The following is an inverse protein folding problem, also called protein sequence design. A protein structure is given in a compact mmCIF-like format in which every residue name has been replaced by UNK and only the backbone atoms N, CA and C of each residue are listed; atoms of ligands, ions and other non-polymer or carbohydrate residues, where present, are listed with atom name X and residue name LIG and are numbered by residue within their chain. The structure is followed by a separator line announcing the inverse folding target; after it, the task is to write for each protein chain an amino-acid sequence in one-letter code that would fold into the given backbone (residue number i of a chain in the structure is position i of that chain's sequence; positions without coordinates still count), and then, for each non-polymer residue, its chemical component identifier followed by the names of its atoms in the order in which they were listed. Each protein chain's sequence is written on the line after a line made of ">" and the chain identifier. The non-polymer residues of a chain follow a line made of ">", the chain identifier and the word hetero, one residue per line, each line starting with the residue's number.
data_IF_143727241765
#
_entry.id   IF_143727241765
#
_cell.length_a   1.000
_cell.length_b   1.000
_cell.length_c   1.000
_cell.angle_alpha   90.00
_cell.angle_beta   90.00
_cell.angle_gamma   90.00
#
_symmetry.space_group_name_H-M   'P 1'
#
loop_
_entity.id
_entity.type
_entity.pdbx_description
1 polymer ?
#
# COMPACT_ATOMS: atom_id res chain seq x y z
N UNK A 1 4.29 27.91 5.56
CA UNK A 1 2.92 27.41 5.67
C UNK A 1 2.89 26.21 6.37
N UNK A 2 2.26 26.27 7.64
CA UNK A 2 2.88 24.93 8.44
C UNK A 2 1.98 23.80 8.85
N UNK A 3 2.15 22.51 8.25
CA UNK A 3 1.98 21.64 7.91
C UNK A 3 1.79 20.58 9.14
N UNK A 4 0.31 20.70 9.53
CA UNK A 4 0.17 19.94 11.25
C UNK A 4 0.70 18.34 10.96
N UNK A 5 1.01 17.39 11.83
CA UNK A 5 0.39 16.03 11.92
C UNK A 5 -0.61 16.23 13.44
N UNK A 6 -1.33 15.39 13.50
CA UNK A 6 -2.21 15.44 14.22
C UNK A 6 -2.03 13.77 14.93
N UNK A 7 -1.85 13.49 16.48
CA UNK A 7 -1.41 12.50 16.97
C UNK A 7 -2.08 11.28 16.33
N UNK A 8 -2.41 10.19 15.75
CA UNK A 8 -3.60 9.66 15.56
C UNK A 8 -4.23 9.04 16.94
N UNK A 9 -5.81 9.74 17.10
CA UNK A 9 -6.37 9.27 17.99
C UNK A 9 -7.21 8.01 18.29
N UNK A 10 -6.74 6.86 16.98
CA UNK A 10 -7.18 5.48 16.78
C UNK A 10 -5.49 4.67 16.97
N UNK A 11 -5.89 3.49 17.59
CA UNK A 11 -4.88 2.45 17.98
C UNK A 11 -5.99 1.67 16.20
N UNK A 12 -4.81 1.06 15.32
CA UNK A 12 -5.38 0.20 14.47
C UNK A 12 -5.45 -1.27 15.20
N UNK A 13 -6.08 -2.01 15.00
CA UNK A 13 -6.01 -3.19 15.29
C UNK A 13 -6.59 -4.42 13.72
N UNK A 14 -5.67 -5.43 13.18
CA UNK A 14 -6.00 -6.38 12.42
C UNK A 14 -6.43 -7.92 12.96
N UNK A 15 -7.48 -7.84 12.37
CA UNK A 15 -8.00 -9.39 12.27
C UNK A 15 -8.16 -10.51 11.20
N UNK A 16 -8.62 -11.54 11.42
CA UNK A 16 -9.47 -12.21 10.13
C UNK A 16 -10.39 -11.50 9.61
N UNK A 17 -11.02 -10.40 10.13
CA UNK A 17 -12.48 -9.51 9.78
C UNK A 17 -11.91 -8.18 8.93
N UNK A 18 -10.49 -8.16 9.01
CA UNK A 18 -10.01 -6.76 8.47
C UNK A 18 -9.59 -5.56 9.54
N UNK A 19 -8.68 -5.04 9.05
CA UNK A 19 -8.28 -3.58 9.57
C UNK A 19 -9.73 -2.86 10.45
N UNK A 20 -9.27 -2.91 11.15
CA UNK A 20 -10.30 -1.71 12.91
C UNK A 20 -9.72 -1.02 13.16
N UNK A 21 -10.01 0.08 13.38
CA UNK A 21 -9.95 1.82 14.14
C UNK A 21 -10.34 1.84 15.50
N UNK A 22 -9.54 1.59 16.75
CA UNK A 22 -10.48 1.69 18.00
C UNK A 22 -10.29 3.16 18.63
N UNK A 23 -10.91 3.97 18.72
CA UNK A 23 -11.21 4.97 19.82
C UNK A 23 -10.00 5.14 20.96
N UNK A 24 -9.24 6.04 21.27
CA UNK A 24 -8.29 5.81 22.42
C UNK A 24 -9.42 6.28 23.36
N UNK A 25 -9.91 7.10 23.11
CA UNK A 25 -11.36 8.04 24.25
C UNK A 25 -12.11 7.22 24.59
N UNK A 26 -12.84 6.28 23.28
CA UNK A 26 -13.99 5.93 23.84
C UNK A 26 -14.09 4.54 23.76
N UNK A 27 -13.18 3.97 23.13
CA UNK A 27 -13.07 2.32 22.97
C UNK A 27 -14.04 1.81 21.94
N UNK A 28 -14.77 2.94 21.47
CA UNK A 28 -15.32 2.41 20.07
C UNK A 28 -14.69 1.91 18.57
N UNK A 29 -15.39 1.03 18.19
CA UNK A 29 -14.32 0.08 16.93
C UNK A 29 -14.77 0.80 15.56
N UNK A 30 -14.24 0.90 14.83
CA UNK A 30 -15.00 1.09 13.10
C UNK A 30 -14.12 0.71 12.00
N UNK A 31 -14.66 0.25 11.54
CA UNK A 31 -13.81 -0.61 10.34
C UNK A 31 -13.46 0.20 9.49
N UNK A 32 -12.17 0.04 8.71
CA UNK A 32 -11.62 0.90 7.68
C UNK A 32 -12.07 0.63 6.20
N UNK A 33 -11.89 2.20 5.58
CA UNK A 33 -12.40 2.37 4.15
C UNK A 33 -12.61 0.88 3.45
N UNK A 34 -11.34 0.88 3.62
CA UNK A 34 -10.50 -0.19 2.68
C UNK A 34 -11.53 -2.33 3.23
N UNK A 35 -11.96 -2.36 4.65
CA UNK A 35 -12.48 -3.20 4.70
C UNK A 35 -14.27 -3.27 4.69
N UNK A 36 -14.48 -1.86 4.70
CA UNK A 36 -16.08 -1.62 4.24
C UNK A 36 -15.99 -1.81 2.56
N UNK A 37 -14.88 -1.63 1.91
CA UNK A 37 -15.08 -2.04 -0.05
C UNK A 37 -14.79 -2.79 0.20
N UNK A 38 -14.04 -4.03 0.71
CA UNK A 38 -13.84 -5.20 0.50
C UNK A 38 -15.48 -6.22 0.41
N UNK A 39 -16.57 -5.49 0.48
CA UNK A 39 -17.64 -6.21 0.01
C UNK A 39 -17.96 -5.75 -1.78
N UNK A 40 -17.64 -4.67 -1.66
CA UNK A 40 -17.59 -4.56 -3.38
C UNK A 40 -16.35 -5.30 -3.80
N UNK A 41 -17.37 -6.51 -4.69
CA UNK A 41 -16.70 -7.60 -5.48
C UNK A 41 -15.83 -6.41 -5.95
N UNK A 42 -14.74 -6.45 -6.33
CA UNK A 42 -14.03 -5.96 -7.61
C UNK A 42 -13.23 -7.36 -8.70
N UNK A 43 -13.63 -7.27 -9.97
CA UNK A 43 -13.61 -8.56 -10.66
C UNK A 43 -12.19 -8.75 -11.84
N UNK A 44 -11.76 -7.30 -11.22
CA UNK A 44 -10.38 -7.57 -11.83
C UNK A 44 -9.25 -8.18 -10.63
N UNK A 45 -9.44 -8.03 -9.14
CA UNK A 45 -8.83 -8.86 -8.52
C UNK A 45 -8.89 -10.40 -8.94
N UNK A 46 -10.04 -11.24 -9.18
CA UNK A 46 -10.55 -11.99 -9.28
C UNK A 46 -9.33 -12.99 -10.56
N UNK A 47 -8.97 -12.21 -11.27
CA UNK A 47 -8.63 -12.44 -12.82
C UNK A 47 -6.87 -11.73 -12.20
N UNK A 48 -6.24 -11.15 -11.50
CA UNK A 48 -5.18 -10.25 -11.08
C UNK A 48 -4.18 -11.99 -10.34
N UNK A 49 -4.77 -12.42 -9.87
CA UNK A 49 -3.70 -13.67 -9.11
C UNK A 49 -3.46 -14.19 -10.29
N UNK A 50 -4.44 -15.43 -10.73
CA UNK A 50 -3.97 -16.12 -12.23
C UNK A 50 -3.26 -15.50 -12.61
N UNK A 51 -3.43 -14.21 -13.61
CA UNK A 51 -2.88 -14.05 -14.47
C UNK A 51 -1.36 -13.37 -14.36
N UNK A 52 -0.74 -13.16 -12.84
CA UNK A 52 0.03 -13.25 -12.24
C UNK A 52 1.19 -14.21 -12.45
N UNK A 53 0.56 -15.16 -11.84
CA UNK A 53 1.01 -16.70 -11.59
C UNK A 53 1.22 -17.13 -13.15
N UNK A 54 0.43 -16.80 -13.90
CA UNK A 54 1.11 -17.82 -15.39
C UNK A 54 1.94 -16.77 -15.67
N UNK A 55 2.02 -15.54 -15.54
CA UNK A 55 3.50 -14.62 -16.24
C UNK A 55 4.48 -15.28 -15.46
N UNK A 56 4.40 -15.24 -14.07
CA UNK A 56 5.45 -15.77 -13.93
C UNK A 56 6.03 -17.02 -13.89
N UNK A 57 5.25 -17.93 -14.44
CA UNK A 57 5.39 -19.50 -14.54
C UNK A 57 6.21 -19.20 -15.76
N UNK A 58 5.64 -18.75 -16.87
CA UNK A 58 6.54 -18.64 -18.16
C UNK A 58 7.57 -17.44 -18.21
N UNK A 59 7.89 -16.16 -17.39
CA UNK A 59 9.64 -15.60 -17.49
C UNK A 59 10.29 -16.97 -16.53
N UNK A 60 10.28 -17.35 -15.96
CA UNK A 60 11.02 -18.17 -14.67
C UNK A 60 10.80 -19.80 -15.67
N UNK A 61 10.18 -19.91 -15.99
CA UNK A 61 10.10 -21.50 -16.29
C UNK A 61 11.46 -22.01 -16.74
N UNK A 62 12.70 -22.06 -17.21
CA UNK A 62 13.92 -22.20 -17.04
C UNK A 62 14.50 -22.95 -15.28
N UNK A 63 13.91 -22.07 -14.67
CA UNK A 63 14.43 -22.43 -13.33
C UNK A 63 13.33 -23.27 -12.52
N UNK A 64 12.04 -22.90 -13.02
CA UNK A 64 11.09 -23.80 -12.03
C UNK A 64 10.71 -25.13 -12.78
N UNK A 65 11.41 -25.81 -14.16
CA UNK A 65 11.42 -26.97 -14.87
C UNK A 65 12.62 -27.60 -13.92
N UNK A 66 13.70 -26.97 -13.11
CA UNK A 66 14.28 -27.99 -12.23
C UNK A 66 13.89 -28.60 -10.84
N UNK A 67 12.75 -27.87 -10.35
CA UNK A 67 12.57 -28.46 -9.19
C UNK A 67 11.39 -29.14 -9.14
N UNK A 68 11.00 -30.19 -8.40
CA UNK A 68 10.06 -31.16 -7.82
C UNK A 68 8.78 -30.20 -8.24
N UNK A 69 7.62 -31.51 -8.89
CA UNK A 69 6.31 -30.57 -9.21
C UNK A 69 5.59 -29.91 -7.64
N UNK A 70 5.88 -30.70 -6.52
CA UNK A 70 5.29 -30.08 -5.60
C UNK A 70 6.13 -28.92 -5.07
N UNK A 71 7.04 -28.34 -5.43
CA UNK A 71 7.62 -27.13 -5.15
C UNK A 71 7.69 -26.00 -5.89
N UNK A 72 7.52 -26.11 -7.40
CA UNK A 72 7.70 -25.59 -8.39
C UNK A 72 5.81 -25.12 -8.44
N UNK A 73 5.01 -25.87 -7.89
CA UNK A 73 3.44 -25.77 -7.85
C UNK A 73 3.41 -24.79 -7.09
N UNK A 74 4.07 -24.69 -5.50
CA UNK A 74 4.49 -24.37 -4.25
C UNK A 74 4.90 -22.56 -5.05
N UNK A 75 5.81 -22.35 -5.60
CA UNK A 75 6.53 -21.28 -6.37
C UNK A 75 5.88 -20.73 -7.13
N UNK A 76 4.92 -21.06 -8.03
CA UNK A 76 3.82 -20.45 -9.13
C UNK A 76 2.90 -19.51 -8.13
N UNK A 77 2.07 -20.45 -7.47
CA UNK A 77 0.89 -20.10 -6.22
C UNK A 77 1.61 -18.81 -5.78
N UNK A 78 2.54 -18.86 -4.95
CA UNK A 78 3.50 -17.90 -4.08
C UNK A 78 3.64 -16.62 -5.04
N UNK A 79 3.80 -16.71 -6.27
CA UNK A 79 4.49 -15.68 -6.97
C UNK A 79 3.64 -14.54 -7.21
N UNK A 80 1.99 -14.36 -7.25
CA UNK A 80 1.16 -13.00 -7.14
C UNK A 80 1.28 -11.78 -5.01
N UNK A 81 1.51 -13.04 -4.54
CA UNK A 81 1.34 -13.04 -2.96
C UNK A 81 3.07 -11.94 -3.16
N UNK A 82 4.18 -12.86 -3.10
CA UNK A 82 5.32 -11.91 -3.02
C UNK A 82 5.68 -10.57 -4.01
N UNK A 83 4.84 -11.01 -4.98
CA UNK A 83 4.94 -9.25 -6.16
C UNK A 83 3.91 -8.49 -5.67
N UNK A 84 3.08 -8.62 -4.90
CA UNK A 84 1.56 -7.64 -4.25
C UNK A 84 2.66 -7.14 -2.83
N UNK A 85 3.33 -8.14 -2.07
CA UNK A 85 4.40 -7.71 -0.90
C UNK A 85 5.35 -6.64 -1.20
N UNK A 86 5.83 -7.06 -1.96
CA UNK A 86 7.10 -5.42 -2.95
C UNK A 86 6.18 -4.63 -3.13
N UNK A 87 5.63 -4.50 -3.98
CA UNK A 87 4.98 -3.29 -4.30
C UNK A 87 4.01 -2.89 -3.10
N UNK A 88 3.63 -3.18 -2.00
CA UNK A 88 3.33 -2.41 -1.03
C UNK A 88 4.29 -2.18 -0.18
N UNK A 89 5.78 -2.47 -0.23
CA UNK A 89 6.68 -1.97 0.51
C UNK A 89 7.18 -0.75 -0.19
N UNK A 90 7.35 -0.52 -1.60
CA UNK A 90 7.43 0.37 -2.37
C UNK A 90 6.57 1.23 -2.29
N UNK A 91 5.27 0.87 -1.98
CA UNK A 91 4.37 2.08 -2.00
C UNK A 91 4.60 2.60 0.03
N UNK A 92 4.77 2.00 0.51
CA UNK A 92 5.01 2.75 1.76
C UNK A 92 6.37 3.40 2.08
N UNK A 93 7.38 3.20 1.29
CA UNK A 93 8.61 3.86 1.16
C UNK A 93 8.74 5.12 0.56
N UNK A 94 7.57 5.19 -0.53
CA UNK A 94 7.46 6.26 -1.41
C UNK A 94 6.47 7.14 -0.44
N UNK A 95 5.45 6.95 0.26
CA UNK A 95 4.40 7.36 1.01
C UNK A 95 5.48 8.19 2.25
N UNK A 96 5.81 7.51 3.09
CA UNK A 96 7.37 8.16 4.00
C UNK A 96 7.96 9.24 3.22
N UNK A 97 8.53 8.84 2.35
CA UNK A 97 9.24 10.47 1.35
C UNK A 97 8.60 11.60 1.44
N UNK A 98 7.09 11.38 0.59
CA UNK A 98 6.16 12.03 0.51
C UNK A 98 5.70 12.88 1.50
N UNK A 99 5.48 12.12 2.71
CA UNK A 99 4.96 12.86 4.37
C UNK A 99 6.03 13.45 4.68
N UNK A 100 7.50 13.21 4.85
CA UNK A 100 8.59 14.18 5.15
C UNK A 100 8.78 14.82 4.40
N UNK A 101 8.75 15.22 2.70
CA UNK A 101 8.71 16.18 1.81
C UNK A 101 7.47 17.53 2.30
N UNK A 102 6.37 16.95 2.55
CA UNK A 102 4.98 17.52 2.72
C UNK A 102 5.14 18.56 3.94
N UNK A 103 5.77 17.91 5.11
CA UNK A 103 5.80 17.97 6.41
C UNK A 103 7.30 19.02 6.52
N UNK A 104 8.09 19.38 5.37
CA UNK A 104 9.68 20.32 5.34
C UNK A 104 10.30 19.23 6.40
N UNK A 105 10.43 18.36 6.06
CA UNK A 105 11.52 17.30 6.66
C UNK A 105 12.72 17.28 5.50
N UNK A 106 13.76 16.32 6.10
CA UNK A 106 14.84 15.95 5.45
C UNK A 106 14.15 14.72 4.66
N UNK A 107 14.06 15.04 3.43
CA UNK A 107 14.07 13.70 2.44
C UNK A 107 15.01 12.52 2.45
N UNK A 108 14.93 11.55 2.53
CA UNK A 108 16.05 10.38 2.20
C UNK A 108 16.46 10.56 0.54
N UNK A 109 17.79 10.21 -0.02
CA UNK A 109 18.47 9.83 -1.33
C UNK A 109 17.14 9.28 -2.09
N UNK A 110 16.40 9.18 -3.02
CA UNK A 110 15.78 8.26 -3.71
C UNK A 110 16.37 8.00 -5.39
N UNK A 111 17.47 8.86 -5.69
CA UNK A 111 17.98 8.92 -6.94
C UNK A 111 17.51 7.44 -7.51
N UNK A 112 18.90 6.54 -6.64
CA UNK A 112 18.96 5.28 -7.36
C UNK A 112 17.84 3.97 -6.84
N UNK A 113 16.85 4.35 -6.50
CA UNK A 113 16.24 3.53 -5.43
C UNK A 113 14.66 3.34 -6.17
N UNK A 114 13.98 1.91 -6.05
CA UNK A 114 12.90 1.82 -6.90
C UNK A 114 11.61 2.74 -6.12
N UNK A 115 11.75 3.33 -5.49
CA UNK A 115 10.61 4.67 -5.16
C UNK A 115 10.81 6.20 -6.32
N UNK A 116 12.07 5.95 -6.92
CA UNK A 116 12.55 7.29 -7.66
C UNK A 116 11.43 7.72 -8.38
N UNK A 117 10.66 6.02 -9.65
CA UNK A 117 9.55 6.72 -10.80
C UNK A 117 8.19 7.25 -9.97
N UNK A 118 8.13 6.69 -8.44
CA UNK A 118 6.69 7.45 -7.73
C UNK A 118 7.00 8.66 -7.23
N UNK A 119 8.16 9.09 -7.11
CA UNK A 119 8.67 10.41 -6.68
C UNK A 119 8.95 11.42 -7.72
N UNK A 120 8.77 10.96 -8.72
CA UNK A 120 8.85 11.88 -10.22
C UNK A 120 7.49 11.44 -10.52
N UNK A 121 6.58 10.83 -10.51
CA UNK A 121 4.94 11.06 -10.70
C UNK A 121 4.45 11.91 -9.50
N UNK A 122 5.02 11.71 -8.35
CA UNK A 122 4.51 12.88 -7.06
C UNK A 122 4.67 14.53 -7.43
N UNK A 123 6.42 14.60 -7.52
CA UNK A 123 6.76 16.10 -8.49
C UNK A 123 5.81 16.59 -9.75
N UNK A 124 5.46 15.86 -10.36
CA UNK A 124 4.59 16.07 -11.69
C UNK A 124 3.22 16.54 -11.32
N UNK A 125 2.71 15.67 -10.33
CA UNK A 125 1.28 16.22 -9.47
C UNK A 125 1.49 17.48 -8.99
N UNK A 126 2.09 17.50 -8.12
CA UNK A 126 2.87 18.87 -7.47
C UNK A 126 2.91 20.48 -8.47
N UNK A 127 3.28 19.90 -9.62
CA UNK A 127 3.62 21.03 -10.79
C UNK A 127 1.91 21.17 -11.53
N UNK A 128 1.70 20.32 -11.85
CA UNK A 128 0.39 20.48 -12.63
C UNK A 128 -0.68 21.18 -11.34
N UNK A 129 -0.93 20.36 -10.19
CA UNK A 129 -2.29 21.07 -9.46
C UNK A 129 -2.23 21.92 -8.81
N UNK A 130 -0.64 22.08 -8.10
CA UNK A 130 -0.18 23.25 -7.11
C UNK A 130 -0.77 23.15 -6.04
N UNK A 131 -1.06 21.44 -5.21
CA UNK A 131 -1.66 21.35 -3.73
C UNK A 131 -1.10 22.30 -2.61
N UNK A 132 -2.25 22.61 -1.73
CA UNK A 132 -1.83 23.49 -0.82
C UNK A 132 -2.01 22.44 0.40
N UNK A 133 -0.98 22.46 1.05
CA UNK A 133 -0.74 21.00 1.92
C UNK A 133 -0.99 21.46 3.30
N UNK A 134 -2.03 21.35 3.37
CA UNK A 134 -2.62 21.30 5.08
C UNK A 134 -2.17 20.23 6.19
N UNK A 135 -2.40 19.08 5.99
CA UNK A 135 -1.84 17.92 7.08
C UNK A 135 -1.41 16.74 5.85
N UNK A 136 -0.70 15.86 6.85
CA UNK A 136 -0.03 14.25 6.29
C UNK A 136 -0.39 13.66 6.98
N UNK A 137 -1.04 12.38 6.36
CA UNK A 137 -1.29 11.33 6.96
C UNK A 137 -2.09 11.32 8.09
N UNK A 138 -3.00 12.13 8.00
CA UNK A 138 -4.44 12.48 8.74
C UNK A 138 -5.44 11.66 9.00
N UNK A 139 -5.71 11.06 9.87
CA UNK A 139 -6.93 9.58 9.72
C UNK A 139 -8.22 10.38 10.11
N UNK A 140 -8.54 10.51 8.78
CA UNK A 140 -10.38 11.46 8.97
C UNK A 140 -11.29 10.18 9.30
N UNK A 141 -12.05 10.52 10.15
CA UNK A 141 -13.09 9.72 10.85
C UNK A 141 -14.33 10.08 10.33
N UNK A 142 -15.57 10.08 10.65
CA UNK A 142 -16.78 10.16 10.33
C UNK A 142 -18.01 9.08 11.34
N UNK A 143 -18.44 9.72 12.35
CA UNK A 143 -19.32 9.14 13.06
C UNK A 143 -20.52 8.89 13.15
N UNK A 144 -21.20 9.40 11.77
CA UNK A 144 -22.09 9.03 11.16
C UNK A 144 -22.34 7.80 10.48
N UNK A 145 -21.46 7.36 9.80
CA UNK A 145 -21.17 5.91 8.69
C UNK A 145 -20.72 5.22 9.49
#
# INVERSE_FOLDING_TARGET
>A
MTVYTTPNPYRTQSDTGGRTYVSRKTGAAYPSVTTILDVIHSPALLYWGPKAAAEYAVANWQALSGLPPTERAAEIKGAPWKQRDEAAEIGSAAHACIEKYVLGEDVPDYTDSEIAPRMVQFARFEEEYKPEWIAAEMTVFNDKW
#
